data_IF_024036432525
#
_entry.id   IF_024036432525
#
_cell.length_a   1.000
_cell.length_b   1.000
_cell.length_c   1.000
_cell.angle_alpha   90.00
_cell.angle_beta   90.00
_cell.angle_gamma   90.00
#
_symmetry.space_group_name_H-M   'P 1'
#
loop_
_entity.id
_entity.type
_entity.pdbx_description
1 polymer ?
#
# COMPACT_ATOMS: atom_id res chain seq x y z
N UNK A 1 -5.03 3.35 11.83
CA UNK A 1 -4.28 3.79 10.44
C UNK A 1 -4.92 2.57 9.67
N UNK A 2 -5.24 3.26 8.64
CA UNK A 2 -5.61 1.86 7.67
C UNK A 2 -4.08 1.30 7.14
N UNK A 3 -4.30 0.01 6.38
CA UNK A 3 -2.96 -0.54 5.88
C UNK A 3 -3.60 -0.29 4.27
N UNK A 4 -2.67 -0.27 3.44
CA UNK A 4 -2.95 -0.09 1.69
C UNK A 4 -1.90 -1.54 1.17
N UNK A 5 -2.29 -1.46 0.07
CA UNK A 5 -1.21 -1.81 -0.72
C UNK A 5 -1.43 -0.81 -1.49
N UNK A 6 -0.04 -0.63 -2.25
CA UNK A 6 0.53 0.05 -3.35
C UNK A 6 -0.04 -0.62 -4.54
N UNK A 7 -0.76 -0.69 -5.72
CA UNK A 7 -0.75 -0.78 -6.91
C UNK A 7 -0.27 -0.03 -7.93
N UNK A 8 0.23 1.49 -8.02
CA UNK A 8 0.57 1.94 -8.58
C UNK A 8 2.22 3.05 -8.30
N UNK A 9 3.14 2.56 -8.35
CA UNK A 9 4.34 3.44 -7.76
C UNK A 9 4.32 4.96 -7.46
N UNK A 10 3.70 5.55 -6.41
CA UNK A 10 3.28 7.00 -6.43
C UNK A 10 4.20 7.20 -4.83
N UNK A 11 4.26 9.09 -4.82
CA UNK A 11 4.64 9.59 -3.79
C UNK A 11 2.88 9.68 -2.52
N UNK A 12 3.58 9.15 -1.15
CA UNK A 12 2.77 8.98 -0.18
C UNK A 12 2.73 10.10 0.72
N UNK A 13 2.58 11.53 0.40
CA UNK A 13 2.55 12.88 1.27
C UNK A 13 1.52 12.57 2.77
N UNK A 14 2.40 12.72 3.17
CA UNK A 14 1.63 12.29 4.71
C UNK A 14 1.43 13.61 5.48
N UNK A 15 1.41 14.72 4.80
CA UNK A 15 1.35 16.37 5.45
C UNK A 15 1.61 16.67 6.67
N UNK A 16 2.73 16.38 6.71
CA UNK A 16 3.73 16.33 7.82
C UNK A 16 5.15 16.52 7.61
N UNK A 17 5.65 17.11 8.17
CA UNK A 17 7.30 17.78 8.07
C UNK A 17 7.99 16.48 7.30
N UNK A 18 8.21 15.23 6.91
CA UNK A 18 8.46 13.85 6.31
C UNK A 18 8.39 14.04 4.97
N UNK A 19 7.32 15.11 4.70
CA UNK A 19 7.12 14.88 3.20
C UNK A 19 7.05 14.17 2.21
N UNK A 20 6.63 14.15 0.91
CA UNK A 20 6.17 13.17 0.32
C UNK A 20 6.98 11.39 0.09
N UNK A 21 6.74 10.52 0.97
CA UNK A 21 7.35 9.29 0.94
C UNK A 21 7.79 8.62 -0.46
N UNK A 22 8.37 8.11 -1.45
CA UNK A 22 8.16 7.48 -2.34
C UNK A 22 7.93 5.90 -2.15
N UNK A 23 6.59 5.29 -2.47
CA UNK A 23 6.12 3.78 -2.43
C UNK A 23 6.07 3.22 -3.91
N UNK A 24 6.68 2.01 -4.12
CA UNK A 24 7.07 0.76 -5.09
C UNK A 24 5.31 0.04 -5.00
N UNK A 25 5.39 -0.46 -6.40
CA UNK A 25 3.87 -1.80 -6.75
C UNK A 25 4.48 -2.24 -5.44
N UNK A 26 3.48 -3.04 -4.39
CA UNK A 26 3.65 -4.04 -3.55
C UNK A 26 3.98 -3.63 -2.72
N UNK A 27 4.22 -2.36 -1.88
CA UNK A 27 4.47 -1.47 -0.69
C UNK A 27 2.93 -1.72 -0.04
N UNK A 28 3.20 -1.78 1.50
CA UNK A 28 1.92 -1.77 2.47
C UNK A 28 2.19 -1.18 3.30
N UNK A 29 2.40 0.10 2.96
CA UNK A 29 2.47 1.35 4.09
C UNK A 29 1.18 1.50 4.82
N UNK A 30 1.89 1.87 6.24
CA UNK A 30 0.53 2.84 7.15
C UNK A 30 -0.06 3.71 6.85
N UNK A 31 -1.47 4.49 6.34
CA UNK A 31 -1.44 5.82 6.34
C UNK A 31 -2.64 6.04 7.25
N UNK A 32 -2.42 7.61 7.29
CA UNK A 32 -4.15 8.82 7.52
C UNK A 32 -5.38 8.00 6.90
N UNK A 33 -6.14 7.80 7.15
CA UNK A 33 -7.52 7.47 6.80
C UNK A 33 -7.77 8.64 5.53
N UNK A 34 -7.61 9.64 5.63
CA UNK A 34 -7.81 10.84 4.64
C UNK A 34 -6.70 10.53 3.70
N UNK A 35 -5.81 10.43 4.17
CA UNK A 35 -4.66 9.94 2.79
C UNK A 35 -4.92 8.89 2.35
N UNK A 36 -5.32 7.73 2.67
CA UNK A 36 -6.13 6.38 2.34
C UNK A 36 -6.33 6.30 1.28
N UNK A 37 -7.97 7.14 1.83
CA UNK A 37 -9.11 8.02 0.45
C UNK A 37 -8.84 8.28 -0.35
N UNK A 38 -7.27 9.56 -0.26
CA UNK A 38 -7.26 10.14 -1.46
C UNK A 38 -6.77 9.12 -2.48
N UNK A 39 -5.11 8.04 -2.10
CA UNK A 39 -4.61 7.49 -2.78
C UNK A 39 -5.51 6.15 -2.96
N UNK A 40 -6.69 5.69 -2.96
CA UNK A 40 -7.63 4.58 -3.17
C UNK A 40 -8.37 5.29 -4.14
N UNK A 41 -9.02 7.07 -4.35
CA UNK A 41 -9.88 7.62 -5.02
C UNK A 41 -8.90 7.54 -6.37
N UNK A 42 -7.46 7.57 -6.27
CA UNK A 42 -6.61 7.85 -7.55
C UNK A 42 -6.33 6.82 -7.88
N UNK A 43 -6.72 5.43 -7.71
CA UNK A 43 -6.44 4.32 -8.46
C UNK A 43 -4.90 3.94 -7.99
N UNK A 44 -4.39 4.53 -6.97
CA UNK A 44 -3.03 3.90 -6.82
C UNK A 44 -2.58 3.01 -5.80
N UNK A 45 -3.84 3.05 -5.00
CA UNK A 45 -3.82 1.87 -3.48
C UNK A 45 -4.92 1.17 -3.67
N UNK A 46 -5.31 0.05 -2.89
CA UNK A 46 -6.21 -1.01 -2.60
C UNK A 46 -5.99 -1.08 -0.62
N UNK A 47 -7.36 -0.91 -0.31
CA UNK A 47 -7.31 -1.15 1.40
C UNK A 47 -7.10 -2.71 1.24
N UNK A 48 -5.96 -3.03 2.77
CA UNK A 48 -5.73 -4.46 2.75
C UNK A 48 -7.26 -5.21 3.45
N UNK A 49 -7.45 -4.54 4.43
CA UNK A 49 -9.14 -4.99 5.48
C UNK A 49 -10.23 -4.33 4.86
N UNK A 50 -11.22 -4.70 4.55
CA UNK A 50 -12.61 -4.64 3.79
C UNK A 50 -13.02 -3.67 4.77
N UNK A 51 -12.69 -3.50 6.69
CA UNK A 51 -13.65 -2.50 7.68
C UNK A 51 -12.92 -1.07 7.02
N UNK A 52 -11.72 -1.27 6.16
CA UNK A 52 -10.86 0.14 6.39
C UNK A 52 -11.93 0.65 4.71
N UNK A 53 -12.21 -0.06 4.56
CA UNK A 53 -12.89 0.30 2.89
C UNK A 53 -14.24 1.16 3.30
N UNK A 54 -13.92 2.52 2.51
CA UNK A 54 -15.21 2.95 2.83
C UNK A 54 -16.10 2.62 2.62
N UNK A 55 -16.66 2.60 1.64
CA UNK A 55 -17.76 1.71 0.73
C UNK A 55 -18.18 0.51 2.17
N UNK A 56 -17.79 0.13 2.60
CA UNK A 56 -17.28 -1.40 3.36
C UNK A 56 -18.02 -2.80 2.23
N UNK A 57 -18.10 -2.50 1.10
CA UNK A 57 -18.19 -3.49 -0.23
C UNK A 57 -17.11 -3.86 -0.52
N UNK A 58 -16.11 -4.24 -0.22
CA UNK A 58 -15.02 -4.63 -0.67
C UNK A 58 -14.04 -4.29 -2.05
N UNK A 59 -15.30 -2.99 -2.93
CA UNK A 59 -14.05 -2.24 -4.37
C UNK A 59 -12.84 -2.44 -4.42
N UNK A 60 -12.65 -1.23 -3.13
CA UNK A 60 -11.40 -0.98 -2.87
C UNK A 60 -10.55 -1.77 -2.00
N UNK A 61 -10.76 -3.10 -1.83
CA UNK A 61 -10.71 -3.95 -0.75
C UNK A 61 -9.46 -4.93 -2.04
N UNK A 62 -7.70 -5.14 -1.58
CA UNK A 62 -7.09 -5.34 -2.56
C UNK A 62 -7.52 -7.68 -2.15
N UNK A 63 -7.35 -8.16 -3.38
CA UNK A 63 -8.02 -9.38 -3.28
C UNK A 63 -6.82 -10.76 -2.62
N UNK A 64 -7.13 -11.81 -1.76
CA UNK A 64 -6.22 -12.45 -0.97
C UNK A 64 -4.90 -12.43 -2.28
N UNK A 65 -5.69 -13.08 -3.77
CA UNK A 65 -3.97 -13.46 -4.67
C UNK A 65 -3.13 -11.89 -4.81
N UNK A 66 -4.04 -10.80 -4.67
CA UNK A 66 -2.96 -9.20 -4.71
C UNK A 66 -1.93 -9.87 -3.77
N UNK A 67 -2.51 -9.38 -2.42
CA UNK A 67 -1.75 -9.59 -1.46
C UNK A 67 -0.64 -10.78 -1.01
N UNK A 68 -1.38 -11.93 -1.45
CA UNK A 68 0.00 -12.83 -1.53
C UNK A 68 0.93 -13.13 -2.03
N UNK A 69 0.54 -12.28 -3.62
CA UNK A 69 1.90 -11.63 -4.62
C UNK A 69 2.88 -10.16 -4.39
N UNK A 70 2.32 -9.43 -3.44
CA UNK A 70 2.75 -8.71 -2.94
C UNK A 70 4.03 -8.91 -1.53
N UNK A 71 3.43 -10.20 -1.05
CA UNK A 71 3.98 -10.54 0.52
C UNK A 71 4.97 -10.99 -0.60
N UNK A 72 5.06 -11.64 -1.37
CA UNK A 72 5.82 -12.61 -2.24
C UNK A 72 7.16 -11.69 -2.93
N UNK A 73 6.45 -10.46 -3.44
CA UNK A 73 8.07 -9.45 -3.67
C UNK A 73 8.46 -8.90 -2.27
N UNK A 74 7.98 -8.61 -1.28
CA UNK A 74 8.34 -7.88 -0.56
C UNK A 74 9.57 -8.95 0.08
N UNK A 75 9.32 -10.31 0.10
CA UNK A 75 9.90 -11.24 0.50
C UNK A 75 11.21 -11.54 -0.54
N UNK A 76 11.33 -11.42 -1.53
CA UNK A 76 11.88 -11.45 -2.80
C UNK A 76 13.41 -10.77 -2.91
N UNK A 77 12.52 -9.33 -2.18
CA UNK A 77 13.48 -7.84 -1.93
C UNK A 77 14.61 -7.94 -0.76
N UNK A 78 13.84 -7.98 0.31
CA UNK A 78 14.36 -8.59 1.71
C UNK A 78 15.61 -9.78 1.42
N UNK A 79 15.22 -10.86 0.56
CA UNK A 79 16.24 -11.58 0.22
C UNK A 79 17.31 -10.84 -0.90
N UNK A 80 17.41 -10.31 -1.48
CA UNK A 80 17.77 -9.62 -2.51
C UNK A 80 18.83 -8.52 -1.65
N UNK A 81 18.53 -8.07 -0.93
CA UNK A 81 19.20 -7.12 0.17
C UNK A 81 20.40 -7.66 0.63
N UNK A 82 20.05 -9.37 1.59
CA UNK A 82 20.85 -9.78 2.18
C UNK A 82 21.83 -10.54 1.33
N UNK A 83 22.06 -10.75 0.32
CA UNK A 83 22.80 -11.40 -0.13
C UNK A 83 24.40 -10.36 -0.24
N UNK A 84 25.04 -10.83 -0.16
CA UNK A 84 27.21 -10.49 -0.04
C UNK A 84 26.82 -9.64 -1.50
N UNK A 85 27.61 -8.79 -2.06
CA UNK A 85 28.60 -8.85 -3.43
C UNK A 85 29.42 -9.16 -3.56
#
# INVERSE_FOLDING_TARGET
MPKLLITEACLVDLRDDRGGQHQSVGDMPDVPKDIAADLVAANRALYIKREDDFDKGGRNTASREMLRAAEGMAKAAARETDKPA
#
